data_IF_438809125457
#
_entry.id   IF_438809125457
#
_cell.length_a   1.000
_cell.length_b   1.000
_cell.length_c   1.000
_cell.angle_alpha   90.00
_cell.angle_beta   90.00
_cell.angle_gamma   90.00
#
_symmetry.space_group_name_H-M   'P 1'
#
loop_
_entity.id
_entity.type
_entity.pdbx_description
1 polymer ?
#
# COMPACT_ATOMS: atom_id res chain seq x y z
N UNK A 1 -3.38 -4.66 8.02
CA UNK A 1 -3.06 -3.60 8.96
C UNK A 1 -3.16 -1.75 8.64
N UNK A 2 -3.96 -1.03 9.49
CA UNK A 2 -3.81 0.31 8.75
C UNK A 2 -2.75 1.14 8.60
N UNK A 3 -2.33 1.82 7.74
CA UNK A 3 -1.04 2.95 7.76
C UNK A 3 -1.87 4.27 7.56
N UNK A 4 -1.73 4.90 8.27
CA UNK A 4 -2.23 6.26 7.78
C UNK A 4 -1.19 7.02 7.25
N UNK A 5 -1.20 7.74 5.37
CA UNK A 5 -0.96 8.74 5.39
C UNK A 5 -1.40 10.48 5.09
N UNK A 6 -0.83 11.09 4.91
CA UNK A 6 -1.40 12.30 4.13
C UNK A 6 -0.67 13.00 2.97
N UNK A 7 -1.59 13.32 1.60
CA UNK A 7 -1.22 13.12 0.10
C UNK A 7 -1.85 15.18 0.18
N UNK A 8 -1.01 15.85 0.27
CA UNK A 8 -1.83 17.43 -0.14
C UNK A 8 -2.82 17.24 1.31
N UNK A 9 -4.18 18.25 1.04
CA UNK A 9 -5.37 18.52 2.24
C UNK A 9 -5.73 16.69 2.64
N UNK A 10 -5.42 15.77 1.97
CA UNK A 10 -6.01 14.65 1.90
C UNK A 10 -5.47 13.18 3.54
N UNK A 11 -6.23 12.66 3.70
CA UNK A 11 -5.94 11.62 4.40
C UNK A 11 -6.51 10.51 4.01
N UNK A 12 -5.27 9.65 3.71
CA UNK A 12 -5.76 8.21 3.56
C UNK A 12 -4.63 6.82 4.14
N UNK A 13 -5.87 6.00 3.99
CA UNK A 13 -5.78 4.54 4.91
C UNK A 13 -5.38 3.90 3.95
N UNK A 14 -4.13 3.32 3.98
CA UNK A 14 -3.58 1.63 3.65
C UNK A 14 -4.05 0.77 4.56
N UNK A 15 -4.95 -0.09 3.95
CA UNK A 15 -5.22 -1.43 4.83
C UNK A 15 -5.70 -2.68 3.92
N UNK A 16 -5.14 -3.65 4.45
CA UNK A 16 -5.18 -4.77 2.87
C UNK A 16 -5.11 -4.50 2.00
N UNK A 17 -3.55 -3.72 1.93
CA UNK A 17 -3.31 -3.57 0.60
C UNK A 17 -3.97 -2.64 -0.30
N UNK A 18 -5.13 -2.07 0.07
CA UNK A 18 -6.20 -0.54 -0.43
C UNK A 18 -6.24 0.14 -0.11
N UNK A 19 -5.91 1.19 -0.75
CA UNK A 19 -5.78 2.61 0.08
C UNK A 19 -7.31 3.38 0.30
N UNK A 20 -8.15 3.73 1.03
CA UNK A 20 -9.34 4.28 1.29
C UNK A 20 -8.86 5.96 1.91
N UNK A 21 -9.79 6.80 0.77
CA UNK A 21 -9.62 7.90 0.52
C UNK A 21 -10.95 8.71 0.78
N UNK A 22 -11.01 10.06 1.15
CA UNK A 22 -12.73 10.42 1.20
C UNK A 22 -12.63 11.37 -0.25
N UNK A 23 -11.35 11.27 -0.84
CA UNK A 23 -11.19 12.09 -2.17
C UNK A 23 -10.75 10.86 -3.20
N UNK A 24 -12.02 10.66 -4.17
CA UNK A 24 -11.92 9.50 -4.79
C UNK A 24 -10.47 9.24 -6.05
N UNK A 25 -10.25 10.97 -6.50
CA UNK A 25 -9.05 11.01 -7.37
C UNK A 25 -7.62 10.66 -6.22
N UNK A 26 -7.72 11.42 -5.14
CA UNK A 26 -6.36 10.84 -4.48
C UNK A 26 -6.45 9.26 -4.29
N UNK A 27 -7.68 8.71 -4.02
CA UNK A 27 -8.00 7.21 -3.71
C UNK A 27 -7.34 6.46 -5.45
N UNK A 28 -8.04 6.91 -6.29
CA UNK A 28 -7.58 6.51 -7.66
C UNK A 28 -5.88 6.50 -7.66
N UNK A 29 -5.25 7.82 -7.39
CA UNK A 29 -4.23 7.53 -7.46
C UNK A 29 -3.31 7.10 -6.63
N UNK A 30 -3.83 6.42 -5.51
CA UNK A 30 -2.72 5.81 -4.82
C UNK A 30 -2.65 4.50 -4.78
N UNK A 31 -3.73 3.95 -5.07
CA UNK A 31 -4.07 2.47 -5.74
C UNK A 31 -3.54 2.11 -6.80
N UNK A 32 -3.32 3.13 -8.00
CA UNK A 32 -2.59 2.90 -9.58
C UNK A 32 -0.87 2.96 -8.86
N UNK A 33 -0.16 4.08 -7.96
CA UNK A 33 1.06 3.73 -7.71
C UNK A 33 1.21 2.57 -7.07
N UNK A 34 0.27 2.58 -6.36
CA UNK A 34 1.05 0.60 -5.40
C UNK A 34 0.87 -0.22 -6.45
N UNK A 35 -0.53 -0.16 -7.20
CA UNK A 35 -0.08 -1.46 -8.46
C UNK A 35 0.70 -1.55 -9.35
N UNK A 36 1.12 -0.17 -9.95
CA UNK A 36 1.93 -0.12 -11.10
C UNK A 36 3.41 -0.48 -10.22
N UNK A 37 3.80 0.02 -9.04
CA UNK A 37 5.11 -0.66 -7.95
C UNK A 37 5.53 -1.98 -7.33
N UNK A 38 3.99 -2.86 -7.54
CA UNK A 38 3.98 -3.91 -7.13
C UNK A 38 4.33 -4.90 -8.74
N UNK A 39 3.82 -3.99 -9.76
CA UNK A 39 3.95 -4.92 -11.25
C UNK A 39 5.13 -4.92 -12.09
N UNK A 40 6.48 -3.63 -11.20
CA UNK A 40 7.44 -3.33 -11.76
C UNK A 40 8.36 -4.17 -11.05
N UNK A 41 7.94 -3.95 -9.51
CA UNK A 41 9.15 -4.61 -8.49
C UNK A 41 9.04 -5.77 -7.90
N UNK A 42 7.46 -6.60 -7.81
CA UNK A 42 7.14 -7.36 -7.19
C UNK A 42 6.72 -7.19 -5.99
N UNK A 43 6.64 -5.69 -5.73
CA UNK A 43 5.99 -4.91 -4.72
C UNK A 43 7.16 -5.79 -2.53
N UNK A 44 6.28 -5.25 -1.48
CA UNK A 44 7.27 -5.37 -0.42
C UNK A 44 7.81 -7.01 -0.13
N UNK A 45 8.91 -6.83 -0.03
CA UNK A 45 10.00 -7.88 0.00
C UNK A 45 9.26 -9.30 1.02
N UNK A 46 9.29 -10.52 0.48
CA UNK A 46 8.60 -11.47 1.40
C UNK A 46 8.55 -11.79 2.74
N UNK A 47 9.75 -11.81 3.02
CA UNK A 47 10.71 -11.93 4.28
C UNK A 47 10.02 -9.83 5.22
N UNK A 48 9.67 -8.82 4.63
CA UNK A 48 9.25 -7.51 5.15
C UNK A 48 8.34 -8.26 6.55
N UNK A 49 8.98 -7.97 7.25
CA UNK A 49 7.94 -7.61 9.24
C UNK A 49 6.93 -6.76 9.14
N UNK A 50 6.43 -5.76 7.79
CA UNK A 50 5.88 -4.70 7.81
C UNK A 50 5.68 -4.73 6.37
N UNK A 51 4.78 -5.27 5.45
CA UNK A 51 4.80 -4.90 4.32
C UNK A 51 3.83 -3.77 3.97
N UNK A 52 2.60 -3.28 4.70
CA UNK A 52 2.21 -2.23 4.92
C UNK A 52 2.98 -0.73 5.09
N UNK A 53 3.98 -0.57 5.88
CA UNK A 53 4.39 0.27 6.04
C UNK A 53 5.63 0.87 4.85
N UNK A 54 6.01 -0.42 4.26
CA UNK A 54 6.77 -0.48 2.86
C UNK A 54 5.92 0.31 1.75
N UNK A 55 4.75 -0.41 1.96
CA UNK A 55 4.42 0.53 0.59
C UNK A 55 3.55 1.75 0.93
N UNK A 56 3.32 2.08 2.17
CA UNK A 56 2.96 3.48 2.42
C UNK A 56 4.44 4.21 2.55
N UNK A 57 5.70 4.28 2.75
CA UNK A 57 6.79 4.76 2.91
C UNK A 57 6.98 4.97 1.08
N UNK A 58 6.94 3.74 0.29
CA UNK A 58 7.14 4.36 -1.27
C UNK A 58 6.18 5.22 -1.85
N UNK A 59 4.72 4.57 -1.47
CA UNK A 59 3.85 5.62 -1.98
C UNK A 59 3.47 6.95 -1.62
N UNK A 60 3.97 7.07 -0.15
CA UNK A 60 4.36 8.33 0.26
C UNK A 60 5.42 9.04 -0.53
N UNK A 61 6.76 8.64 -0.68
CA UNK A 61 7.98 9.41 -1.50
C UNK A 61 7.69 9.57 -3.04
N UNK A 62 6.63 8.95 -3.76
CA UNK A 62 6.36 8.74 -5.08
C UNK A 62 5.07 10.39 -5.14
N UNK A 63 4.21 10.30 -4.04
CA UNK A 63 3.12 11.09 -4.08
C UNK A 63 3.07 12.83 -3.45
N UNK A 64 4.41 12.83 -2.73
CA UNK A 64 5.03 13.95 -1.77
C UNK A 64 4.23 13.83 -0.64
N UNK A 65 3.58 12.63 -0.42
CA UNK A 65 2.65 12.51 1.09
C UNK A 65 3.97 12.54 2.23
N UNK A 66 3.22 12.19 3.65
CA UNK A 66 3.81 12.12 4.86
C UNK A 66 2.74 10.82 5.23
N UNK A 67 3.40 9.83 5.76
CA UNK A 67 3.05 9.21 6.89
C UNK A 67 2.99 9.58 8.21
N UNK A 68 1.83 9.51 8.44
CA UNK A 68 1.15 10.18 10.42
C UNK A 68 1.24 9.49 11.08
N UNK A 69 0.63 7.78 10.76
CA UNK A 69 0.42 6.50 11.69
C UNK A 69 0.71 5.41 11.18
N UNK A 70 1.44 4.82 11.84
CA UNK A 70 1.49 3.35 11.24
C UNK A 70 1.23 2.78 12.96
N UNK A 71 0.41 1.53 12.93
CA UNK A 71 0.42 0.38 13.78
C UNK A 71 0.95 -0.74 13.33
N UNK A 72 1.69 -1.13 14.24
CA UNK A 72 2.54 -2.20 14.10
C UNK A 72 1.82 -3.72 14.07
N UNK A 73 1.82 -4.21 13.34
CA UNK A 73 0.98 -5.65 13.27
C UNK A 73 1.99 -6.80 13.90
N UNK A 74 1.39 -8.10 14.26
CA UNK A 74 1.50 -9.00 14.62
C UNK A 74 1.93 -9.98 12.80
N UNK A 75 3.08 -9.98 12.80
CA UNK A 75 3.21 -10.11 11.34
C UNK A 75 3.27 -11.28 10.09
N UNK A 76 2.31 -12.52 11.11
CA UNK A 76 1.61 -13.72 10.70
C UNK A 76 0.42 -13.79 9.52
N UNK A 77 -0.24 -12.55 9.26
CA UNK A 77 -1.74 -12.46 8.76
C UNK A 77 -1.48 -11.16 7.73
N UNK A 78 -0.09 -10.20 7.28
CA UNK A 78 -0.28 -9.43 6.08
C UNK A 78 0.72 -9.69 5.35
N UNK A 79 1.15 -11.05 5.24
CA UNK A 79 2.40 -11.80 4.06
C UNK A 79 1.63 -12.35 2.85
N UNK A 80 0.22 -12.94 3.07
CA UNK A 80 -0.26 -13.95 2.25
C UNK A 80 -1.31 -12.72 1.26
N UNK A 81 -1.84 -11.53 1.94
CA UNK A 81 -2.08 -10.52 0.78
C UNK A 81 -1.42 -10.00 -0.40
N UNK A 82 -0.14 -9.69 0.06
CA UNK A 82 1.02 -9.77 -1.29
C UNK A 82 1.18 -10.04 -2.04
N UNK A 83 1.66 -11.55 -1.40
CA UNK A 83 1.89 -12.61 -1.64
C UNK A 83 0.63 -12.86 -3.27
N UNK A 84 -0.73 -12.57 -2.79
CA UNK A 84 -1.92 -12.91 -4.22
C UNK A 84 -1.80 -11.81 -5.15
N UNK A 85 -1.06 -10.40 -4.68
CA UNK A 85 -1.23 -9.45 -5.78
C UNK A 85 0.14 -9.89 -6.97
N UNK A 86 1.13 -10.60 -6.07
CA UNK A 86 1.90 -10.93 -7.18
C UNK A 86 1.82 -11.79 -8.12
N UNK A 87 0.63 -12.30 -8.15
CA UNK A 87 0.33 -13.71 -8.91
C UNK A 87 -0.04 -13.00 -9.99
N UNK A 88 0.26 -13.36 -11.55
CA UNK A 88 -0.57 -12.88 -13.13
C UNK A 88 -2.28 -13.27 -12.76
N UNK A 89 -2.87 -12.67 -12.77
CA UNK A 89 -4.45 -12.98 -13.23
C UNK A 89 -4.33 -13.81 -14.45
N UNK A 90 -3.76 -14.91 -14.56
CA UNK A 90 -4.39 -15.49 -15.90
C UNK A 90 -5.72 -15.71 -16.21
N UNK A 91 -6.37 -14.75 -17.20
CA UNK A 91 -7.80 -15.10 -17.65
C UNK A 91 -7.73 -16.33 -18.67
N UNK A 92 -8.40 -17.64 -17.73
CA UNK A 92 -8.94 -18.87 -18.60
C UNK A 92 -10.58 -18.46 -18.88
#
# INVERSE_FOLDING_TARGET
MPVLIRVKNWKAILRRGEWVCADGRTEALLNSVTELWIHETGGPAISDGDPEKTVAEYVAAQTQGRVLLHIPARPRSSRQLYLDRRQLKLQF
#
